data_IF_177625835381
#
_entry.id   IF_177625835381
#
_cell.length_a   1.000
_cell.length_b   1.000
_cell.length_c   1.000
_cell.angle_alpha   90.00
_cell.angle_beta   90.00
_cell.angle_gamma   90.00
#
_symmetry.space_group_name_H-M   'P 1'
#
loop_
_entity.id
_entity.type
_entity.pdbx_description
1 polymer ?
#
# COMPACT_ATOMS: atom_id res chain seq x y z
N UNK A 1 31.09 10.34 -53.36
CA UNK A 1 31.33 10.54 -52.54
C UNK A 1 30.04 11.25 -51.27
N UNK A 2 29.49 12.17 -51.92
CA UNK A 2 28.27 12.67 -51.70
C UNK A 2 27.03 11.99 -50.88
N UNK A 3 26.47 10.42 -51.20
CA UNK A 3 25.25 9.72 -51.43
C UNK A 3 25.51 9.72 -49.80
N UNK A 4 26.72 8.64 -49.08
CA UNK A 4 27.10 7.96 -48.07
C UNK A 4 26.64 8.99 -47.04
N UNK A 5 26.77 10.39 -46.51
CA UNK A 5 26.85 11.07 -45.84
C UNK A 5 25.27 11.58 -45.39
N UNK A 6 24.45 11.31 -46.25
CA UNK A 6 23.11 11.81 -46.49
C UNK A 6 21.98 10.74 -46.16
N UNK A 7 22.49 9.49 -46.09
CA UNK A 7 21.99 8.65 -46.25
C UNK A 7 21.91 8.21 -44.28
N UNK A 8 23.58 8.43 -43.76
CA UNK A 8 23.68 8.42 -42.43
C UNK A 8 23.11 9.74 -41.65
N UNK A 9 22.43 11.02 -42.26
CA UNK A 9 21.94 11.72 -41.29
C UNK A 9 20.24 11.59 -41.04
N UNK A 10 19.43 10.89 -41.94
CA UNK A 10 18.51 10.45 -42.30
C UNK A 10 18.12 9.07 -40.80
N UNK A 11 19.20 8.48 -41.31
CA UNK A 11 18.89 7.53 -40.11
C UNK A 11 19.42 7.62 -38.63
N UNK A 12 20.06 8.85 -38.58
CA UNK A 12 20.31 9.26 -37.18
C UNK A 12 18.80 10.03 -36.27
N UNK A 13 18.34 10.93 -37.64
CA UNK A 13 16.82 11.38 -37.35
C UNK A 13 16.43 10.61 -37.03
N UNK A 14 16.01 9.55 -38.02
CA UNK A 14 14.78 8.49 -37.36
C UNK A 14 14.87 7.46 -36.17
N UNK A 15 16.49 7.14 -35.92
CA UNK A 15 16.46 7.08 -34.55
C UNK A 15 16.00 8.26 -33.67
N UNK A 16 16.15 9.06 -33.58
CA UNK A 16 16.24 10.35 -32.51
C UNK A 16 14.76 10.94 -32.50
N UNK A 17 14.07 10.30 -33.73
CA UNK A 17 12.44 10.84 -33.70
C UNK A 17 11.67 9.77 -32.57
N UNK A 18 12.29 8.19 -33.24
CA UNK A 18 11.63 6.94 -32.13
C UNK A 18 12.04 7.32 -30.76
N UNK A 19 13.50 7.14 -30.55
CA UNK A 19 13.64 7.76 -29.07
C UNK A 19 12.82 8.50 -28.83
N UNK A 20 12.52 9.65 -28.95
CA UNK A 20 11.87 10.91 -28.34
C UNK A 20 10.28 10.56 -28.23
N UNK A 21 9.86 9.56 -29.14
CA UNK A 21 8.50 8.90 -28.82
C UNK A 21 8.35 8.33 -27.88
N UNK A 22 9.39 7.40 -28.02
CA UNK A 22 9.27 5.84 -26.94
C UNK A 22 9.39 6.62 -25.15
N UNK A 23 10.41 7.86 -24.97
CA UNK A 23 10.46 8.61 -24.08
C UNK A 23 9.10 9.00 -23.29
N UNK A 24 8.86 9.50 -24.96
CA UNK A 24 7.34 10.37 -24.18
C UNK A 24 6.48 9.63 -23.68
N UNK A 25 6.36 8.14 -24.60
CA UNK A 25 4.93 6.97 -24.22
C UNK A 25 5.22 6.85 -22.56
N UNK A 26 6.58 6.42 -22.27
CA UNK A 26 7.12 6.04 -21.07
C UNK A 26 7.12 6.89 -19.69
N UNK A 27 7.34 8.33 -20.05
CA UNK A 27 7.06 9.23 -18.76
C UNK A 27 5.86 9.39 -18.62
N UNK A 28 4.61 9.55 -19.94
CA UNK A 28 3.18 9.12 -19.22
C UNK A 28 2.67 8.13 -18.56
N UNK A 29 3.45 6.96 -19.14
CA UNK A 29 2.82 5.88 -18.75
C UNK A 29 3.21 5.52 -17.10
N UNK A 30 4.75 5.93 -16.57
CA UNK A 30 5.18 5.89 -14.92
C UNK A 30 4.37 7.15 -14.51
N UNK A 31 4.04 8.46 -15.16
CA UNK A 31 2.77 9.07 -14.64
C UNK A 31 1.69 8.49 -14.24
N UNK A 32 0.94 7.62 -15.19
CA UNK A 32 -0.51 6.95 -14.19
C UNK A 32 -0.18 6.28 -13.41
N UNK A 33 0.93 4.89 -13.47
CA UNK A 33 1.15 4.11 -12.57
C UNK A 33 1.63 4.44 -11.18
N UNK A 34 2.49 5.82 -11.11
CA UNK A 34 2.46 6.72 -10.01
C UNK A 34 1.16 7.54 -9.42
N UNK A 35 0.32 7.79 -10.35
CA UNK A 35 -0.77 8.07 -9.42
C UNK A 35 -2.06 7.09 -8.76
N UNK A 36 -1.99 6.02 -9.33
CA UNK A 36 -2.92 5.15 -8.98
C UNK A 36 -2.63 4.84 -6.98
N UNK A 37 -1.66 4.35 -6.93
CA UNK A 37 -0.94 4.18 -5.74
C UNK A 37 -1.17 4.74 -4.21
N UNK A 38 -1.00 6.34 -5.09
CA UNK A 38 -1.63 7.74 -4.22
C UNK A 38 -3.50 7.99 -4.02
N UNK A 39 -3.68 7.00 -5.42
CA UNK A 39 -5.51 7.38 -4.43
C UNK A 39 -5.87 6.39 -3.92
N UNK A 40 -4.79 5.03 -3.64
CA UNK A 40 -5.76 3.72 -3.05
C UNK A 40 -5.08 4.06 -1.64
N UNK A 41 -4.06 4.77 -1.25
CA UNK A 41 -3.80 5.13 0.22
C UNK A 41 -4.74 6.22 0.86
N UNK A 42 -6.20 6.18 0.42
CA UNK A 42 -6.96 7.47 1.03
C UNK A 42 -8.00 7.00 1.93
N UNK A 43 -8.15 5.22 2.63
CA UNK A 43 -9.29 4.76 3.37
C UNK A 43 -9.28 3.91 4.41
N UNK A 44 -7.97 3.78 4.66
CA UNK A 44 -7.90 3.33 6.45
C UNK A 44 -7.27 3.66 6.88
N UNK A 45 -6.93 4.37 8.22
CA UNK A 45 -5.90 4.82 8.91
C UNK A 45 -5.75 4.05 10.21
N UNK A 46 -4.73 3.78 11.28
CA UNK A 46 -4.50 2.88 12.17
C UNK A 46 -3.76 3.41 12.68
N UNK A 47 -4.21 3.04 14.36
CA UNK A 47 -3.25 3.84 15.93
C UNK A 47 -2.10 3.48 15.68
N UNK A 48 -1.16 4.11 16.12
CA UNK A 48 0.33 3.26 16.83
C UNK A 48 -0.18 2.09 17.53
N UNK A 49 0.72 1.30 17.51
CA UNK A 49 0.40 -0.35 18.54
C UNK A 49 1.00 0.21 19.98
N UNK A 50 -0.30 -0.07 20.96
CA UNK A 50 0.24 0.13 22.19
C UNK A 50 0.39 -1.05 23.34
N UNK A 51 0.99 -0.95 24.23
CA UNK A 51 1.40 -2.61 25.33
C UNK A 51 0.05 -2.17 26.04
N UNK A 52 -0.86 -3.27 26.14
CA UNK A 52 -1.71 -3.56 27.00
C UNK A 52 -0.88 -3.76 28.41
N UNK A 53 -1.39 -3.39 29.70
CA UNK A 53 -1.09 -3.88 30.77
C UNK A 53 -0.46 -5.03 31.42
N UNK A 54 -0.75 -6.36 30.24
CA UNK A 54 -0.55 -7.84 30.59
C UNK A 54 0.82 -7.50 29.42
N UNK A 55 2.11 -7.92 29.94
CA UNK A 55 3.50 -7.75 29.52
C UNK A 55 3.15 -8.93 28.01
N UNK A 56 3.90 -8.11 27.36
CA UNK A 56 3.68 -8.98 25.59
C UNK A 56 2.77 -9.15 24.50
N UNK A 57 1.70 -8.42 25.54
CA UNK A 57 0.22 -7.99 25.11
C UNK A 57 0.02 -6.87 24.41
N UNK A 58 -0.29 -6.50 22.78
CA UNK A 58 -0.40 -5.32 22.22
C UNK A 58 -1.82 -5.03 22.13
N UNK A 59 -2.11 -3.91 21.58
CA UNK A 59 -3.83 -3.77 20.94
C UNK A 59 -3.09 -2.08 20.09
N UNK A 60 -4.02 -2.23 19.09
CA UNK A 60 -4.24 -1.38 17.91
C UNK A 60 -5.76 -1.14 17.47
N UNK A 61 -5.81 0.19 17.03
CA UNK A 61 -7.20 0.58 16.25
C UNK A 61 -6.88 0.69 14.53
N UNK A 62 -7.78 0.36 14.20
CA UNK A 62 -7.82 0.96 12.55
C UNK A 62 -9.25 1.06 12.24
N UNK A 63 -9.51 2.73 11.74
CA UNK A 63 -10.80 3.03 11.12
C UNK A 63 -11.12 2.89 9.85
N UNK A 64 -11.78 3.08 8.28
CA UNK A 64 -11.87 3.13 7.34
C UNK A 64 -12.89 3.41 7.16
N UNK A 65 -13.73 4.73 6.33
CA UNK A 65 -14.87 5.58 5.70
C UNK A 65 -15.47 4.74 5.46
N UNK A 66 -16.93 4.75 5.78
CA UNK A 66 -18.29 3.95 5.30
C UNK A 66 -18.55 3.45 3.80
N UNK A 67 -19.32 2.09 4.29
CA UNK A 67 -19.39 1.67 2.77
C UNK A 67 -19.39 0.50 2.88
N UNK A 68 -19.72 -0.56 2.11
CA UNK A 68 -20.34 -2.19 1.76
C UNK A 68 -18.55 -2.96 2.84
N UNK A 69 -17.78 -2.14 1.91
CA UNK A 69 -16.21 -2.97 2.57
C UNK A 69 -15.33 -2.27 3.24
N UNK A 70 -15.59 -1.52 4.37
CA UNK A 70 -15.12 -0.48 4.78
C UNK A 70 -14.83 -1.29 6.24
N UNK A 71 -15.56 -2.31 6.72
CA UNK A 71 -15.27 -3.06 7.98
C UNK A 71 -13.96 -4.28 6.93
N UNK A 72 -14.01 -4.55 6.39
CA UNK A 72 -12.56 -5.17 5.17
C UNK A 72 -11.52 -4.41 5.28
N UNK A 73 -11.61 -3.44 5.24
CA UNK A 73 -10.43 -2.10 4.96
C UNK A 73 -10.15 -2.00 6.43
N UNK A 74 -10.68 -1.99 7.58
CA UNK A 74 -10.19 -1.72 8.73
C UNK A 74 -9.50 -2.80 9.39
N UNK A 75 -10.73 -4.31 8.99
CA UNK A 75 -10.09 -5.44 9.26
C UNK A 75 -9.13 -6.16 8.97
N UNK A 76 -8.56 -5.39 7.71
CA UNK A 76 -7.07 -5.73 6.90
C UNK A 76 -6.57 -4.64 7.45
N UNK A 77 -6.36 -3.29 7.94
CA UNK A 77 -5.40 -2.28 8.39
C UNK A 77 -4.77 -3.31 9.93
N UNK A 78 -5.81 -3.15 10.82
CA UNK A 78 -5.42 -3.51 12.17
C UNK A 78 -4.58 -5.19 11.90
N UNK A 79 -4.63 -6.35 11.30
CA UNK A 79 -3.77 -7.51 10.75
C UNK A 79 -2.66 -6.99 10.34
N UNK A 80 -2.61 -6.29 9.13
CA UNK A 80 -1.54 -5.89 8.44
C UNK A 80 -0.53 -5.21 9.59
N UNK A 81 -0.78 -4.02 10.47
CA UNK A 81 -0.23 -3.45 11.39
C UNK A 81 0.35 -4.30 12.11
N UNK A 82 -0.27 -5.36 13.28
CA UNK A 82 -0.01 -5.87 13.71
C UNK A 82 1.33 -6.80 13.35
N UNK A 83 0.77 -7.52 12.31
CA UNK A 83 1.87 -8.69 11.01
C UNK A 83 3.35 -8.04 11.51
N UNK A 84 3.16 -5.95 10.93
CA UNK A 84 4.18 -5.06 10.90
C UNK A 84 5.28 -5.47 12.14
N UNK A 85 4.61 -4.70 12.87
CA UNK A 85 4.88 -4.91 14.30
C UNK A 85 5.39 -6.37 15.01
N UNK A 86 4.99 -7.16 14.31
CA UNK A 86 6.08 -8.28 15.22
C UNK A 86 6.61 -9.10 14.08
N UNK A 87 6.78 -8.58 12.62
CA UNK A 87 7.58 -8.90 12.21
C UNK A 87 9.39 -8.12 12.34
N UNK A 88 9.09 -6.74 12.45
CA UNK A 88 10.36 -6.18 13.37
C UNK A 88 10.95 -6.78 14.28
N UNK A 89 10.55 -7.37 15.27
CA UNK A 89 11.15 -8.81 16.12
C UNK A 89 11.67 -9.55 15.33
N UNK A 90 11.28 -10.26 14.20
CA UNK A 90 11.51 -11.70 13.80
C UNK A 90 9.92 -12.89 14.18
N UNK A 91 8.89 -12.04 14.72
CA UNK A 91 8.28 -12.29 15.41
C UNK A 91 6.72 -12.49 14.18
N UNK A 92 5.39 -13.54 14.98
CA UNK A 92 4.19 -13.24 14.03
C UNK A 92 3.11 -13.04 15.06
N UNK A 93 2.17 -12.32 14.65
CA UNK A 93 1.56 -12.24 15.73
C UNK A 93 0.60 -12.90 15.91
N UNK A 94 -0.40 -13.36 17.27
CA UNK A 94 -1.48 -14.20 17.16
C UNK A 94 -2.37 -13.54 18.23
N UNK A 95 -3.91 -13.16 17.16
CA UNK A 95 -4.83 -12.96 17.60
C UNK A 95 -5.23 -13.03 19.52
N UNK A 96 -5.66 -12.49 20.41
CA UNK A 96 -5.96 -12.31 21.31
C UNK A 96 -7.79 -12.42 21.30
N UNK A 97 -7.70 -11.26 20.89
CA UNK A 97 -9.32 -10.73 20.24
C UNK A 97 -9.35 -9.95 19.75
N UNK A 98 -10.68 -9.31 18.77
CA UNK A 98 -11.02 -8.85 17.80
C UNK A 98 -12.04 -8.34 18.01
N UNK A 99 -12.72 -6.70 18.10
CA UNK A 99 -13.99 -6.25 18.25
C UNK A 99 -14.01 -5.08 16.85
N UNK A 100 -15.29 -5.08 16.39
CA UNK A 100 -15.59 -3.88 15.14
C UNK A 100 -16.87 -3.40 15.71
N UNK A 101 -16.39 -1.94 15.15
CA UNK A 101 -17.71 -0.97 15.50
C UNK A 101 -18.53 -0.85 13.79
N UNK A 102 -19.46 0.26 14.22
CA UNK A 102 -19.72 0.90 12.81
C UNK A 102 -20.82 -0.14 11.89
N UNK A 103 -21.52 -0.91 12.46
CA UNK A 103 -22.23 -2.05 11.85
C UNK A 103 -22.84 -1.44 10.51
N UNK A 104 -23.54 -0.35 9.83
CA UNK A 104 -23.73 0.24 9.01
C UNK A 104 -23.14 0.62 8.16
N UNK A 105 -24.18 0.76 6.73
CA UNK A 105 -23.47 1.27 5.59
C UNK A 105 -23.11 2.25 4.89
N UNK A 106 -23.50 3.36 6.25
CA UNK A 106 -22.74 4.88 5.77
C UNK A 106 -21.73 5.46 6.72
N UNK A 107 -21.79 4.20 8.01
CA UNK A 107 -20.53 4.70 9.22
C UNK A 107 -19.63 4.21 8.70
N UNK A 108 -18.53 4.99 9.66
CA UNK A 108 -17.18 4.65 10.03
C UNK A 108 -17.19 3.41 10.53
N UNK A 109 -16.14 2.46 9.86
CA UNK A 109 -16.27 1.29 10.49
C UNK A 109 -14.53 1.40 11.38
N UNK A 110 -14.91 0.82 12.50
CA UNK A 110 -13.90 0.59 13.47
C UNK A 110 -13.44 -0.64 13.87
N UNK A 111 -12.10 -1.14 13.98
CA UNK A 111 -11.96 -2.56 13.91
C UNK A 111 -10.39 -2.23 15.36
N UNK A 112 -10.50 -2.94 16.16
CA UNK A 112 -9.58 -2.91 17.61
C UNK A 112 -9.07 -4.35 17.74
N UNK A 113 -8.11 -4.40 17.84
CA UNK A 113 -7.23 -6.04 17.90
C UNK A 113 -6.32 -5.84 18.72
N UNK A 114 -6.43 -7.01 19.82
CA UNK A 114 -5.71 -7.35 20.92
C UNK A 114 -4.79 -8.56 20.34
N UNK A 115 -3.33 -8.59 20.50
CA UNK A 115 -2.23 -9.66 19.65
C UNK A 115 -1.61 -9.69 20.41
N UNK A 116 -0.70 -11.06 20.58
CA UNK A 116 0.68 -11.22 21.13
C UNK A 116 1.77 -11.67 19.78
N UNK A 117 3.01 -11.31 20.45
CA UNK A 117 4.22 -11.72 19.11
C UNK A 117 4.36 -12.90 19.63
N UNK A 118 4.46 -13.61 18.63
CA UNK A 118 5.48 -15.12 19.11
C UNK A 118 6.68 -15.33 18.12
N UNK A 119 7.53 -16.10 18.14
CA UNK A 119 8.58 -16.63 17.51
C UNK A 119 8.12 -17.62 16.44
N UNK A 120 8.56 -17.44 15.08
CA UNK A 120 8.33 -18.81 13.76
C UNK A 120 8.58 -19.86 14.96
N UNK A 121 7.92 -20.75 14.43
CA UNK A 121 8.37 -22.44 14.22
C UNK A 121 8.79 -23.39 12.77
#
# INVERSE_FOLDING_TARGET
>A
MSGVNQVRSALIDLIRQRVTVVARRRAVGAAIVALVPLLMQACASSSPVVETGDAGRYTLHASAAGGNAAWARSHKAVMQSASNFCAQRGEVPSVVSESSRGVRALETHEAQLTFECHPRF
#
